data_IF_026041358021
#
_entry.id   IF_026041358021
#
_cell.length_a   1.000
_cell.length_b   1.000
_cell.length_c   1.000
_cell.angle_alpha   90.00
_cell.angle_beta   90.00
_cell.angle_gamma   90.00
#
_symmetry.space_group_name_H-M   'P 1'
#
loop_
_entity.id
_entity.type
_entity.pdbx_description
1 polymer ?
#
# COMPACT_ATOMS: atom_id res chain seq x y z
N UNK A 1 -29.24 -2.87 50.33
CA UNK A 1 -28.71 -2.38 49.28
C UNK A 1 -27.71 -2.57 48.32
N UNK A 2 -28.20 -2.68 47.40
CA UNK A 2 -27.13 -3.39 45.79
C UNK A 2 -26.97 -2.17 45.45
N UNK A 3 -25.90 -2.07 45.15
CA UNK A 3 -25.47 -0.29 44.25
C UNK A 3 -24.76 -1.12 43.20
N UNK A 4 -25.64 -0.62 41.71
CA UNK A 4 -25.33 -0.84 40.92
C UNK A 4 -24.53 -0.15 39.80
N UNK A 5 -23.14 -0.47 39.82
CA UNK A 5 -22.51 0.46 39.23
C UNK A 5 -22.29 0.35 37.48
N UNK A 6 -22.57 1.79 37.25
CA UNK A 6 -22.50 1.49 35.11
C UNK A 6 -21.47 1.32 34.75
N UNK A 7 -21.73 0.43 34.19
CA UNK A 7 -20.41 0.25 33.09
C UNK A 7 -20.00 0.82 32.19
N UNK A 8 -18.96 1.31 31.59
CA UNK A 8 -18.92 2.34 30.66
C UNK A 8 -19.19 1.29 29.62
N UNK A 9 -19.69 2.23 28.52
CA UNK A 9 -20.21 1.83 26.86
C UNK A 9 -18.83 2.34 26.46
N UNK A 10 -17.99 1.27 25.98
CA UNK A 10 -16.50 1.37 25.11
C UNK A 10 -17.23 1.94 24.22
N UNK A 11 -16.57 2.79 23.38
CA UNK A 11 -16.81 3.55 22.53
C UNK A 11 -15.60 2.93 21.70
N UNK A 12 -16.19 1.96 20.60
CA UNK A 12 -15.09 1.66 19.44
C UNK A 12 -14.37 2.83 19.07
N UNK A 13 -13.08 3.08 18.76
CA UNK A 13 -12.39 3.21 18.08
C UNK A 13 -12.17 3.31 16.79
N UNK A 14 -12.80 3.90 16.04
CA UNK A 14 -12.27 4.09 14.75
C UNK A 14 -11.08 3.43 14.25
N UNK A 15 -10.92 2.38 13.60
CA UNK A 15 -9.46 1.93 13.59
C UNK A 15 -8.74 3.07 12.32
N UNK A 16 -8.01 3.24 13.20
CA UNK A 16 -7.07 4.27 12.26
C UNK A 16 -6.05 3.57 11.72
N UNK A 17 -6.22 3.01 10.45
CA UNK A 17 -5.05 2.63 9.01
C UNK A 17 -3.90 3.60 9.19
N UNK A 18 -3.12 3.38 10.80
CA UNK A 18 -2.27 3.67 10.43
C UNK A 18 -0.99 2.67 10.57
N UNK A 19 -1.49 2.02 8.93
CA UNK A 19 -0.02 0.88 8.74
C UNK A 19 1.06 1.84 8.34
N UNK A 20 1.80 1.70 8.85
CA UNK A 20 3.47 2.12 8.89
C UNK A 20 4.03 1.44 7.76
N UNK A 21 4.45 2.03 6.33
CA UNK A 21 4.79 1.97 4.97
C UNK A 21 6.06 2.68 5.05
N UNK A 22 6.94 2.13 6.27
CA UNK A 22 8.14 2.59 6.42
C UNK A 22 9.09 1.22 6.17
N UNK A 23 9.35 1.43 4.79
CA UNK A 23 10.31 0.13 4.54
C UNK A 23 10.92 0.10 3.05
N UNK A 24 11.16 0.74 2.56
CA UNK A 24 11.82 1.21 1.54
C UNK A 24 12.68 2.45 0.84
N UNK A 25 13.69 2.86 2.36
CA UNK A 25 14.63 3.90 1.71
C UNK A 25 15.60 3.72 2.62
N UNK A 26 16.90 2.61 2.06
CA UNK A 26 18.08 2.92 2.19
C UNK A 26 18.92 2.18 1.54
N UNK A 27 19.74 2.77 1.18
CA UNK A 27 20.94 2.33 0.26
C UNK A 27 20.90 2.61 -1.17
N UNK A 28 21.26 4.34 -1.41
CA UNK A 28 22.65 4.24 -2.35
C UNK A 28 23.11 5.70 -2.26
N UNK A 29 24.16 5.76 -1.27
CA UNK A 29 25.02 6.40 -0.98
C UNK A 29 25.89 6.02 -2.08
N UNK A 30 25.73 7.02 -3.39
CA UNK A 30 27.01 7.61 -4.38
C UNK A 30 26.77 9.17 -4.63
N UNK A 31 28.57 9.39 -4.91
CA UNK A 31 29.09 10.85 -4.64
C UNK A 31 28.48 11.90 -5.62
N UNK A 32 28.37 12.96 -5.16
CA UNK A 32 27.48 14.28 -5.74
C UNK A 32 28.24 14.17 -7.12
N UNK A 33 27.13 14.19 -7.86
CA UNK A 33 28.00 15.23 -9.27
C UNK A 33 26.27 15.55 -9.46
N UNK A 34 27.03 17.35 -8.94
CA UNK A 34 25.42 18.42 -9.15
C UNK A 34 25.17 18.56 -10.77
N UNK A 35 24.02 17.75 -10.67
CA UNK A 35 22.93 18.32 -11.66
C UNK A 35 21.94 18.68 -11.22
N UNK A 36 21.47 19.46 -11.52
CA UNK A 36 20.29 19.98 -11.14
C UNK A 36 18.77 19.20 -11.07
N UNK A 37 18.73 18.42 -10.54
CA UNK A 37 17.55 17.47 -10.51
C UNK A 37 17.01 18.67 -9.68
N UNK A 38 15.42 19.42 -10.19
CA UNK A 38 14.38 19.70 -10.20
C UNK A 38 13.75 18.72 -9.05
N UNK A 39 13.33 18.91 -7.84
CA UNK A 39 12.53 18.15 -7.00
C UNK A 39 11.11 17.13 -7.88
N UNK A 40 11.33 16.02 -7.79
CA UNK A 40 10.85 15.23 -8.89
C UNK A 40 9.04 16.04 -8.30
N UNK A 41 8.37 16.36 -9.60
CA UNK A 41 7.00 16.81 -9.60
C UNK A 41 6.09 15.92 -9.14
N UNK A 42 5.04 15.19 -8.19
CA UNK A 42 4.45 14.75 -8.32
C UNK A 42 3.69 14.42 -9.54
N UNK A 43 3.99 13.61 -10.13
CA UNK A 43 3.15 12.89 -11.93
C UNK A 43 1.55 14.36 -11.61
N UNK A 44 1.77 14.45 -12.83
CA UNK A 44 0.55 15.75 -12.95
C UNK A 44 -0.80 14.66 -12.91
N UNK A 45 -1.67 14.39 -12.33
CA UNK A 45 -2.76 14.38 -12.20
C UNK A 45 -3.74 13.87 -13.91
N UNK A 46 -2.95 14.59 -14.62
CA UNK A 46 -3.72 14.13 -16.42
C UNK A 46 -2.84 12.95 -16.85
N UNK A 47 -1.57 11.83 -16.02
CA UNK A 47 -1.54 10.93 -16.55
C UNK A 47 -2.80 9.73 -15.80
N UNK A 48 -3.52 9.70 -14.69
CA UNK A 48 -3.94 9.24 -14.01
C UNK A 48 -5.65 8.90 -14.50
N UNK A 49 -5.40 8.31 -15.62
CA UNK A 49 -6.75 7.94 -16.38
C UNK A 49 -7.86 7.07 -15.71
N UNK A 50 -9.58 7.52 -15.56
CA UNK A 50 -10.05 6.50 -15.38
C UNK A 50 -9.68 4.98 -15.42
N UNK A 51 -9.39 4.50 -16.38
CA UNK A 51 -8.56 3.14 -16.92
C UNK A 51 -8.06 2.47 -15.86
N UNK A 52 -6.90 3.61 -15.31
CA UNK A 52 -5.61 3.01 -14.84
C UNK A 52 -6.18 3.16 -13.48
N UNK A 53 -6.94 4.05 -12.59
CA UNK A 53 -7.44 3.58 -11.41
C UNK A 53 -8.32 3.12 -11.20
N UNK A 54 -9.11 2.29 -12.03
CA UNK A 54 -10.00 1.43 -11.99
C UNK A 54 -8.69 -0.19 -11.95
N UNK A 55 -7.70 -0.33 -12.62
CA UNK A 55 -6.75 -1.44 -12.52
C UNK A 55 -6.13 -1.43 -11.22
N UNK A 56 -5.92 -0.16 -11.06
CA UNK A 56 -5.22 -0.11 -9.54
C UNK A 56 -5.85 -0.24 -8.66
N UNK A 57 -7.22 -0.15 -8.63
CA UNK A 57 -8.20 -0.56 -7.42
C UNK A 57 -8.55 -1.96 -7.73
N UNK A 58 -8.38 -2.97 -8.42
CA UNK A 58 -8.61 -3.94 -8.57
C UNK A 58 -7.01 -5.04 -8.13
N UNK A 59 -5.97 -4.59 -8.70
CA UNK A 59 -4.55 -4.88 -8.07
C UNK A 59 -4.44 -4.66 -6.77
N UNK A 60 -4.86 -3.39 -6.18
CA UNK A 60 -4.77 -3.56 -4.86
C UNK A 60 -5.53 -3.97 -3.93
N UNK A 61 -6.47 -4.81 -3.97
CA UNK A 61 -7.34 -5.65 -3.47
C UNK A 61 -6.91 -6.83 -3.45
N UNK A 62 -5.69 -7.43 -4.62
CA UNK A 62 -4.81 -8.56 -5.08
C UNK A 62 -3.65 -8.90 -3.85
N UNK A 63 -3.24 -7.26 -4.04
CA UNK A 63 -2.06 -7.07 -3.23
C UNK A 63 -2.40 -7.20 -1.27
N UNK A 64 -3.50 -6.73 -1.13
CA UNK A 64 -4.30 -6.92 0.46
C UNK A 64 -4.34 -7.79 0.87
N UNK A 65 -4.69 -8.87 -0.39
CA UNK A 65 -5.09 -10.45 0.11
C UNK A 65 -3.70 -11.02 0.26
N UNK A 66 -2.40 -10.53 -0.87
CA UNK A 66 -1.08 -11.34 -0.06
C UNK A 66 -0.35 -10.80 0.88
N UNK A 67 -0.81 -9.52 1.23
CA UNK A 67 -0.38 -8.93 2.21
C UNK A 67 -0.62 -9.97 3.98
N UNK A 68 -2.15 -10.43 3.23
CA UNK A 68 -2.47 -11.40 4.35
C UNK A 68 -2.27 -12.50 4.61
N UNK A 69 -1.86 -12.74 3.20
CA UNK A 69 -1.47 -14.72 3.58
C UNK A 69 0.26 -14.15 3.99
N UNK A 70 1.02 -13.62 3.04
CA UNK A 70 2.33 -13.39 3.52
C UNK A 70 2.76 -12.56 4.96
N UNK A 71 1.99 -11.83 5.30
CA UNK A 71 2.55 -11.15 7.19
C UNK A 71 2.53 -11.90 7.76
N UNK A 72 1.87 -13.11 8.34
CA UNK A 72 2.08 -14.04 9.22
C UNK A 72 2.69 -14.81 9.15
N UNK A 73 3.16 -15.45 7.60
CA UNK A 73 4.57 -15.94 7.44
C UNK A 73 5.80 -15.82 7.69
N UNK A 74 5.66 -14.00 7.15
CA UNK A 74 7.38 -13.43 7.35
C UNK A 74 7.32 -13.11 8.75
N UNK A 75 6.75 -12.68 9.43
CA UNK A 75 6.65 -12.65 10.75
C UNK A 75 7.07 -13.68 12.20
N UNK A 76 6.41 -14.45 11.43
CA UNK A 76 6.68 -16.08 12.36
C UNK A 76 8.22 -16.78 11.32
N UNK A 77 8.63 -16.18 10.49
CA UNK A 77 9.85 -16.68 10.18
C UNK A 77 10.83 -17.34 11.52
N UNK A 78 11.46 -18.37 11.58
CA UNK A 78 12.34 -18.36 12.74
C UNK A 78 13.79 -17.92 12.50
N UNK A 79 14.10 -17.57 11.32
CA UNK A 79 15.53 -17.36 11.17
C UNK A 79 15.64 -15.99 10.17
N UNK A 80 16.88 -15.04 10.13
CA UNK A 80 16.81 -13.81 9.38
C UNK A 80 16.68 -14.08 7.75
N UNK A 81 17.59 -15.46 7.26
CA UNK A 81 17.52 -16.05 5.85
C UNK A 81 16.52 -16.39 5.26
N UNK A 82 14.90 -17.38 6.25
CA UNK A 82 13.75 -17.51 5.77
C UNK A 82 13.29 -16.14 5.70
N UNK A 83 13.13 -15.11 6.90
CA UNK A 83 12.73 -14.18 6.84
C UNK A 83 13.10 -13.45 5.20
N UNK A 84 13.87 -13.14 4.95
CA UNK A 84 14.38 -12.84 3.49
C UNK A 84 13.61 -13.43 2.28
N UNK A 85 13.77 -14.93 2.37
CA UNK A 85 12.95 -15.47 1.53
C UNK A 85 11.88 -15.26 1.17
N UNK A 86 10.95 -15.03 2.32
CA UNK A 86 9.48 -15.25 2.01
C UNK A 86 9.00 -13.63 2.00
N UNK A 87 10.16 -12.85 2.09
CA UNK A 87 9.74 -11.41 1.71
C UNK A 87 10.04 -11.22 0.22
N UNK A 88 11.41 -11.82 -0.43
CA UNK A 88 11.52 -12.13 -1.78
C UNK A 88 10.08 -12.67 -2.80
N UNK A 89 9.34 -13.72 -1.74
CA UNK A 89 8.87 -14.65 -2.48
C UNK A 89 7.64 -13.50 -2.40
N UNK A 90 7.07 -13.03 -1.68
CA UNK A 90 6.04 -12.18 -1.42
C UNK A 90 5.87 -10.89 -2.26
N UNK A 91 7.15 -10.62 -2.40
CA UNK A 91 7.19 -9.48 -3.89
C UNK A 91 6.97 -10.06 -4.90
N UNK A 92 7.65 -10.70 -4.93
CA UNK A 92 7.77 -11.93 -6.62
C UNK A 92 6.16 -11.44 -6.82
N UNK A 93 4.95 -12.48 -5.78
CA UNK A 93 3.81 -12.63 -6.04
C UNK A 93 3.29 -11.18 -6.45
N UNK A 94 3.72 -9.87 -5.76
CA UNK A 94 2.93 -8.80 -5.52
C UNK A 94 3.09 -8.42 -6.84
N UNK A 95 4.35 -8.39 -7.57
CA UNK A 95 4.69 -7.49 -8.87
C UNK A 95 3.81 -8.64 -10.07
N UNK A 96 3.48 -10.01 -9.85
CA UNK A 96 3.06 -10.61 -10.93
C UNK A 96 1.45 -10.27 -11.16
N UNK A 97 0.80 -10.28 -9.58
CA UNK A 97 -0.68 -9.55 -9.74
C UNK A 97 -0.51 -7.99 -9.84
N UNK A 98 -0.18 -7.42 -9.91
CA UNK A 98 -0.22 -6.06 -10.80
C UNK A 98 -0.03 -5.95 -12.30
N UNK A 99 0.69 -6.89 -12.81
CA UNK A 99 1.44 -6.94 -14.41
C UNK A 99 0.08 -7.70 -14.50
N UNK A 100 -1.14 -9.04 -13.97
CA UNK A 100 -1.70 -9.26 -14.29
C UNK A 100 -2.94 -8.41 -15.00
N UNK A 101 -3.63 -7.60 -13.57
CA UNK A 101 -4.28 -6.57 -13.91
C UNK A 101 -3.84 -5.64 -15.00
N UNK A 102 -2.58 -5.92 -15.93
CA UNK A 102 -2.50 -4.60 -16.58
C UNK A 102 -1.99 -3.53 -15.93
N UNK A 103 -0.99 -2.98 -15.25
CA UNK A 103 -0.25 -2.31 -14.84
C UNK A 103 1.16 -2.82 -14.73
N UNK A 104 2.31 -1.88 -15.11
CA UNK A 104 3.26 -2.36 -14.30
C UNK A 104 3.86 -1.43 -12.98
N UNK A 105 5.30 -1.65 -12.56
CA UNK A 105 5.12 -1.50 -11.28
C UNK A 105 5.14 0.06 -10.88
N UNK A 106 5.95 0.67 -11.92
CA UNK A 106 5.38 1.74 -11.59
C UNK A 106 4.63 2.84 -11.77
N UNK A 107 3.56 2.70 -12.44
CA UNK A 107 2.55 3.12 -12.43
C UNK A 107 1.73 2.66 -11.33
N UNK A 108 1.84 1.32 -10.94
CA UNK A 108 0.55 1.06 -9.59
C UNK A 108 1.52 2.00 -8.48
N UNK A 109 2.85 2.08 -8.45
CA UNK A 109 3.33 2.92 -7.77
C UNK A 109 3.52 4.58 -7.56
N UNK A 110 3.10 4.87 -8.95
CA UNK A 110 2.52 6.14 -8.74
C UNK A 110 1.24 6.86 -8.78
N UNK A 111 0.43 5.55 -8.64
CA UNK A 111 -1.08 5.77 -8.45
C UNK A 111 -1.19 6.34 -6.85
N UNK A 112 -0.63 5.12 -6.33
CA UNK A 112 -0.38 5.11 -4.73
C UNK A 112 -0.02 6.27 -4.21
N UNK A 113 1.34 7.03 -4.24
CA UNK A 113 1.29 8.33 -4.47
C UNK A 113 0.39 9.28 -4.31
N UNK A 114 -0.28 9.13 -5.31
CA UNK A 114 -1.49 9.85 -5.80
C UNK A 114 -2.68 9.97 -4.93
N UNK A 115 -2.85 8.71 -4.30
CA UNK A 115 -3.81 8.35 -3.45
C UNK A 115 -3.60 8.71 -2.65
N UNK A 116 -2.37 8.50 -1.45
CA UNK A 116 -1.92 9.43 -0.33
C UNK A 116 -1.82 10.77 -0.22
N UNK A 117 -1.94 11.53 -1.36
CA UNK A 117 -1.23 12.73 -1.56
C UNK A 117 -2.82 13.75 -2.01
N UNK A 118 -3.25 12.84 -2.73
CA UNK A 118 -4.91 13.86 -3.45
C UNK A 118 -6.04 12.93 -2.66
N UNK A 119 -7.15 13.41 -1.96
CA UNK A 119 -8.26 12.57 -1.23
C UNK A 119 -9.15 12.61 -2.36
N UNK A 120 -9.03 13.62 -3.64
CA UNK A 120 -10.04 13.48 -5.16
C UNK A 120 -10.01 12.06 -5.47
N UNK A 121 -8.61 11.33 -5.76
CA UNK A 121 -8.01 10.58 -6.00
C UNK A 121 -8.66 9.32 -5.26
N UNK A 122 -8.31 9.40 -4.37
CA UNK A 122 -7.95 8.32 -2.56
C UNK A 122 -10.17 7.98 -2.87
N UNK A 123 -10.79 9.02 -3.13
CA UNK A 123 -12.02 8.51 -2.73
C UNK A 123 -12.56 8.20 -4.42
N UNK A 124 -11.60 8.13 -5.31
CA UNK A 124 -12.02 7.48 -6.88
C UNK A 124 -12.06 6.47 -6.86
N UNK A 125 -10.55 5.76 -6.54
CA UNK A 125 -9.70 4.67 -6.10
C UNK A 125 -10.87 3.93 -5.06
N UNK A 126 -11.28 4.14 -3.98
CA UNK A 126 -12.31 3.39 -2.96
C UNK A 126 -13.50 3.10 -3.55
N UNK A 127 -14.38 4.09 -4.58
CA UNK A 127 -15.65 3.70 -5.58
C UNK A 127 -15.21 2.58 -6.22
N UNK A 128 -14.09 2.64 -6.91
CA UNK A 128 -14.15 1.08 -8.04
C UNK A 128 -13.39 0.24 -7.28
N UNK A 129 -12.63 -0.24 -5.70
CA UNK A 129 -12.72 -1.02 -5.46
C UNK A 129 -14.32 -1.41 -4.47
N UNK A 130 -15.09 -1.21 -4.08
CA UNK A 130 -16.27 -1.18 -4.04
C UNK A 130 -16.99 -1.81 -5.08
N UNK A 131 -16.55 -1.12 -6.71
CA UNK A 131 -17.28 -2.06 -7.79
C UNK A 131 -16.97 -3.10 -7.99
N UNK A 132 -15.58 -3.36 -7.33
CA UNK A 132 -15.06 -4.81 -7.57
C UNK A 132 -15.22 -5.62 -6.76
N UNK A 133 -15.85 -5.30 -5.60
CA UNK A 133 -16.18 -6.91 -4.60
C UNK A 133 -17.51 -7.52 -4.62
#
# INVERSE_FOLDING_TARGET
>A
MKSHAPMPKLSRPAAIFTMALALVALLFALPAVAQGTSPAQPPAAADLTKEKLRLFAKASLKVEQLNQKWGPRISGADNLEENRQLRHEAMTEMVRVVQNEGLNVADYNQILQAVQSDSKIAKRVDRYRRETQ
#
